data_IF_776180108079
#
_entry.id   IF_776180108079
#
_cell.length_a   1.000
_cell.length_b   1.000
_cell.length_c   1.000
_cell.angle_alpha   90.00
_cell.angle_beta   90.00
_cell.angle_gamma   90.00
#
_symmetry.space_group_name_H-M   'P 1'
#
loop_
_entity.id
_entity.type
_entity.pdbx_description
1 polymer ?
#
# COMPACT_ATOMS: atom_id res chain seq x y z
N UNK A 1 1.86 66.46 39.05
CA UNK A 1 2.85 66.16 37.93
C UNK A 1 2.80 64.63 38.20
N UNK A 2 2.18 63.92 37.15
CA UNK A 2 2.14 63.41 35.66
C UNK A 2 3.36 62.66 35.78
N UNK A 3 3.71 61.36 35.34
CA UNK A 3 4.49 60.44 34.48
C UNK A 3 3.93 58.84 34.60
N UNK A 4 2.90 58.18 34.38
CA UNK A 4 2.74 57.45 32.90
C UNK A 4 4.25 56.59 32.80
N UNK A 5 4.11 55.42 33.08
CA UNK A 5 4.42 53.92 32.33
C UNK A 5 4.89 53.42 33.14
N UNK A 6 4.94 51.72 33.29
CA UNK A 6 4.46 51.29 31.78
C UNK A 6 3.06 50.29 32.08
N UNK A 7 2.07 50.97 31.41
CA UNK A 7 0.83 49.53 30.75
C UNK A 7 1.98 48.34 30.02
N UNK A 8 1.25 47.55 30.13
CA UNK A 8 2.09 45.96 29.49
C UNK A 8 3.04 45.68 29.20
N UNK A 9 3.71 44.73 29.77
CA UNK A 9 4.73 44.12 29.15
C UNK A 9 5.80 43.34 30.43
N UNK A 10 4.64 42.45 31.33
CA UNK A 10 4.95 41.12 31.86
C UNK A 10 3.49 40.46 31.14
N UNK A 11 3.91 40.32 29.70
CA UNK A 11 3.03 39.41 29.05
C UNK A 11 3.18 37.71 30.19
N UNK A 12 2.44 37.10 30.85
CA UNK A 12 2.28 35.79 31.66
C UNK A 12 2.82 35.26 30.25
N UNK A 13 4.26 34.81 31.06
CA UNK A 13 4.66 33.11 30.19
C UNK A 13 3.92 31.92 30.28
N UNK A 14 2.96 32.02 29.26
CA UNK A 14 1.91 31.42 28.92
C UNK A 14 3.55 30.92 28.04
N UNK A 15 4.14 29.80 28.86
CA UNK A 15 4.73 29.10 27.94
C UNK A 15 3.59 27.87 27.24
N UNK A 16 3.14 28.44 26.39
CA UNK A 16 2.02 27.12 25.57
C UNK A 16 2.97 26.33 24.95
N UNK A 17 3.44 25.25 25.82
CA UNK A 17 3.96 24.57 25.47
C UNK A 17 3.01 23.29 24.98
N UNK A 18 2.35 23.59 23.49
CA UNK A 18 2.05 22.89 23.04
C UNK A 18 3.30 21.99 22.70
N UNK A 19 3.64 20.86 23.18
CA UNK A 19 3.84 20.20 22.82
C UNK A 19 3.11 19.26 21.76
N UNK A 20 3.68 19.71 20.66
CA UNK A 20 3.17 19.46 19.43
C UNK A 20 3.48 17.80 19.47
N UNK A 21 2.36 16.89 19.57
CA UNK A 21 3.02 15.26 19.89
C UNK A 21 2.73 14.72 18.44
N UNK A 22 3.98 15.16 17.82
CA UNK A 22 4.27 14.12 16.42
C UNK A 22 4.88 13.05 17.41
N UNK A 23 3.68 12.60 16.86
CA UNK A 23 3.61 10.75 16.92
C UNK A 23 4.49 10.72 15.75
N UNK A 24 5.78 9.96 15.84
CA UNK A 24 6.21 9.31 15.15
C UNK A 24 5.79 8.37 15.08
N UNK A 25 4.84 7.67 13.66
CA UNK A 25 4.78 6.49 13.52
C UNK A 25 5.98 5.54 13.65
N UNK A 26 6.07 4.84 14.90
CA UNK A 26 7.09 3.36 14.80
C UNK A 26 6.51 2.33 13.17
N UNK A 27 7.48 2.43 12.61
CA UNK A 27 7.15 1.74 11.51
C UNK A 27 7.68 0.11 11.59
N UNK A 28 6.77 -0.67 12.31
CA UNK A 28 7.22 -2.16 11.74
C UNK A 28 6.52 -3.37 11.60
N UNK A 29 6.88 -4.46 11.18
CA UNK A 29 6.19 -5.59 10.75
C UNK A 29 5.60 -6.16 11.72
N UNK A 30 4.26 -5.74 10.87
CA UNK A 30 3.00 -6.01 11.60
C UNK A 30 2.61 -7.89 10.97
N UNK A 31 2.97 -8.11 9.84
CA UNK A 31 2.47 -9.47 9.49
C UNK A 31 3.50 -10.12 8.47
N UNK A 32 3.68 -11.23 8.31
CA UNK A 32 4.52 -11.70 6.92
C UNK A 32 3.24 -12.96 6.47
N UNK A 33 2.31 -12.95 5.02
CA UNK A 33 1.88 -13.58 4.91
C UNK A 33 2.81 -14.59 3.51
N UNK A 34 2.75 -15.91 3.75
CA UNK A 34 3.13 -16.97 2.75
C UNK A 34 2.46 -16.67 1.52
N UNK A 35 3.43 -16.55 0.15
CA UNK A 35 2.25 -16.50 -1.02
C UNK A 35 2.87 -17.38 -1.94
N UNK A 36 2.81 -16.67 -3.07
CA UNK A 36 3.51 -18.04 -4.09
C UNK A 36 5.31 -17.84 -4.28
N UNK A 37 5.48 -18.40 -4.96
CA UNK A 37 7.46 -18.41 -5.40
C UNK A 37 7.41 -16.98 -6.20
N UNK A 38 8.53 -16.57 -5.69
CA UNK A 38 8.85 -14.96 -6.60
C UNK A 38 8.11 -13.78 -6.49
N UNK A 39 7.62 -13.18 -5.58
CA UNK A 39 6.67 -12.43 -5.56
C UNK A 39 7.45 -11.14 -5.99
N UNK A 40 6.85 -10.25 -7.05
CA UNK A 40 7.96 -9.59 -7.97
C UNK A 40 6.64 -8.36 -7.78
N UNK A 41 5.52 -8.31 -8.06
CA UNK A 41 4.33 -7.03 -8.04
C UNK A 41 3.44 -7.15 -7.29
N UNK A 42 2.93 -6.21 -6.64
CA UNK A 42 1.84 -6.05 -5.73
C UNK A 42 0.86 -5.15 -5.92
N UNK A 43 -0.50 -5.04 -6.30
CA UNK A 43 -1.46 -4.49 -6.86
C UNK A 43 -2.57 -4.08 -5.66
N UNK A 44 -3.16 -2.76 -4.74
CA UNK A 44 -4.29 -2.95 -3.74
C UNK A 44 -5.21 -2.02 -3.70
N UNK A 45 -5.70 -2.85 -3.47
CA UNK A 45 -7.62 -2.26 -4.00
C UNK A 45 -8.27 -1.52 -2.72
N UNK A 46 -7.71 0.08 -2.25
CA UNK A 46 -8.54 0.20 -1.09
C UNK A 46 -9.73 0.34 -0.20
N UNK A 47 -10.88 0.52 -1.48
CA UNK A 47 -12.03 0.29 -1.33
C UNK A 47 -12.55 -0.95 -0.31
N UNK A 48 -11.69 -2.15 -1.21
CA UNK A 48 -12.50 -3.52 -0.48
C UNK A 48 -11.60 -3.77 0.30
N UNK A 49 -10.19 -3.38 0.32
CA UNK A 49 -9.05 -3.95 1.43
C UNK A 49 -8.55 -4.98 1.02
N UNK A 50 -8.66 -5.38 -0.36
CA UNK A 50 -7.87 -6.59 -1.31
C UNK A 50 -6.62 -6.45 -1.72
N UNK A 51 -5.52 -7.29 -1.38
CA UNK A 51 -4.48 -7.05 -2.25
C UNK A 51 -4.17 -8.37 -3.07
N UNK A 52 -3.21 -8.06 -3.97
CA UNK A 52 -3.19 -8.80 -5.10
C UNK A 52 -1.74 -9.06 -5.13
N UNK A 53 -0.85 -10.01 -5.34
CA UNK A 53 0.71 -10.22 -5.21
C UNK A 53 1.05 -11.06 -6.53
N UNK A 54 1.57 -10.83 -7.55
CA UNK A 54 2.06 -11.18 -8.52
C UNK A 54 3.45 -12.36 -7.98
N UNK A 55 3.45 -13.63 -8.24
CA UNK A 55 4.08 -14.53 -7.81
C UNK A 55 4.59 -15.37 -9.53
N UNK A 56 5.66 -14.63 -9.72
CA UNK A 56 6.49 -14.87 -11.16
C UNK A 56 6.93 -16.22 -10.92
N UNK A 57 7.49 -16.69 -10.00
CA UNK A 57 8.13 -18.55 -10.17
C UNK A 57 6.88 -19.15 -9.91
N UNK A 58 5.80 -18.91 -9.60
CA UNK A 58 4.86 -20.00 -9.70
C UNK A 58 3.78 -19.88 -11.03
N UNK A 59 4.00 -18.38 -11.24
CA UNK A 59 2.76 -18.04 -12.11
C UNK A 59 1.80 -18.10 -11.82
N UNK A 60 1.29 -17.23 -10.52
CA UNK A 60 0.25 -16.99 -10.11
C UNK A 60 0.05 -15.73 -9.59
N UNK A 61 -0.85 -15.31 -9.10
CA UNK A 61 -1.98 -13.97 -8.40
C UNK A 61 -2.21 -14.69 -7.28
N UNK A 62 -1.72 -14.33 -5.83
CA UNK A 62 -2.39 -14.12 -4.58
C UNK A 62 -3.01 -12.90 -4.15
N UNK A 63 -4.24 -13.48 -3.43
CA UNK A 63 -5.09 -12.68 -3.68
C UNK A 63 -5.18 -12.92 -1.84
N UNK A 64 -5.09 -11.48 -0.82
CA UNK A 64 -5.32 -11.80 0.09
C UNK A 64 -6.26 -10.53 0.71
N UNK A 65 -6.44 -10.55 2.06
CA UNK A 65 -7.16 -10.03 2.66
C UNK A 65 -6.95 -9.64 4.38
N UNK A 66 -6.71 -9.03 5.09
CA UNK A 66 -6.86 -8.75 6.51
C UNK A 66 -5.41 -9.70 6.59
N UNK A 67 -4.33 -9.97 5.83
CA UNK A 67 -2.93 -10.47 6.43
C UNK A 67 -3.50 -11.74 6.45
N UNK A 68 -4.19 -12.31 5.24
CA UNK A 68 -4.30 -14.05 4.73
C UNK A 68 -4.33 -14.18 3.35
N UNK A 69 -4.03 -14.90 2.79
CA UNK A 69 -4.67 -15.20 1.59
C UNK A 69 -6.01 -15.91 1.61
N UNK A 70 -6.86 -15.48 0.59
CA UNK A 70 -7.95 -15.73 0.24
C UNK A 70 -8.42 -16.58 -0.89
N UNK A 71 -7.82 -16.29 -1.68
CA UNK A 71 -7.25 -17.11 -3.23
C UNK A 71 -5.99 -16.81 -3.90
N UNK A 72 -5.64 -18.02 -4.78
CA UNK A 72 -4.54 -18.09 -5.45
C UNK A 72 -5.28 -18.44 -7.05
N UNK A 73 -4.87 -17.34 -8.09
CA UNK A 73 -5.17 -17.67 -9.05
C UNK A 73 -4.26 -17.48 -10.35
N UNK A 74 -4.17 -18.98 -10.77
CA UNK A 74 -3.22 -19.37 -12.04
C UNK A 74 -3.13 -18.22 -13.17
N UNK A 75 -2.11 -18.04 -13.68
CA UNK A 75 -2.41 -17.03 -14.91
C UNK A 75 -1.16 -17.90 -15.51
N UNK A 76 -1.88 -17.53 -17.40
CA UNK A 76 -0.99 -18.48 -18.57
C UNK A 76 0.31 -17.93 -18.81
N UNK A 77 0.64 -17.08 -17.68
CA UNK A 77 1.75 -15.98 -17.95
C UNK A 77 2.86 -16.14 -16.48
N UNK A 78 3.93 -15.52 -16.69
CA UNK A 78 4.32 -15.00 -15.58
C UNK A 78 4.33 -13.30 -15.40
N UNK A 79 3.40 -13.04 -14.29
CA UNK A 79 3.44 -11.99 -13.87
C UNK A 79 4.20 -11.04 -12.93
N UNK A 80 4.42 -9.86 -13.90
CA UNK A 80 5.74 -9.18 -13.44
C UNK A 80 4.89 -8.27 -11.64
N UNK A 81 3.80 -7.41 -12.45
CA UNK A 81 3.44 -6.46 -12.07
C UNK A 81 1.53 -6.33 -12.03
N UNK A 82 1.08 -5.81 -10.89
CA UNK A 82 -0.36 -5.89 -10.99
C UNK A 82 -0.70 -4.52 -10.65
N UNK A 83 -2.03 -4.01 -11.14
CA UNK A 83 -2.70 -2.61 -11.45
C UNK A 83 -3.87 -2.61 -10.79
N UNK A 84 -4.36 -1.80 -9.59
CA UNK A 84 -5.92 -1.98 -9.53
C UNK A 84 -6.58 -0.49 -9.90
N UNK A 85 -7.96 -0.91 -10.12
CA UNK A 85 -8.91 0.01 -10.71
C UNK A 85 -9.84 -0.25 -9.30
N UNK A 86 -9.76 0.35 -8.80
CA UNK A 86 -10.60 0.61 -7.04
C UNK A 86 -11.91 0.89 -7.40
N UNK A 87 -12.51 1.68 -8.00
CA UNK A 87 -13.52 2.24 -8.58
C UNK A 87 -14.54 0.84 -9.15
N UNK A 88 -14.01 0.17 -10.00
CA UNK A 88 -14.53 -0.58 -10.97
C UNK A 88 -14.27 -2.26 -10.63
N UNK A 89 -13.01 -2.31 -9.43
CA UNK A 89 -12.96 -3.70 -8.92
C UNK A 89 -12.17 -4.10 -9.95
N UNK A 90 -11.82 -3.77 -10.83
CA UNK A 90 -10.54 -4.14 -12.00
C UNK A 90 -9.40 -4.21 -11.68
N UNK A 91 -8.53 -5.77 -12.15
CA UNK A 91 -7.27 -5.87 -11.63
C UNK A 91 -6.42 -6.16 -13.40
N UNK A 92 -5.63 -5.44 -13.31
CA UNK A 92 -4.74 -5.98 -14.71
C UNK A 92 -3.52 -6.68 -14.48
N UNK A 93 -2.98 -7.47 -14.22
CA UNK A 93 -1.69 -8.33 -14.33
C UNK A 93 -0.93 -8.00 -15.14
N UNK A 94 0.29 -7.91 -15.68
CA UNK A 94 1.22 -7.68 -16.56
C UNK A 94 2.13 -8.57 -16.76
N UNK A 95 2.34 -9.21 -17.77
CA UNK A 95 3.16 -10.69 -17.59
C UNK A 95 3.89 -10.37 -19.10
N UNK A 96 4.54 -12.04 -19.41
CA UNK A 96 5.56 -12.58 -20.69
C UNK A 96 5.13 -14.10 -20.27
N UNK A 97 5.47 -14.62 -21.32
CA UNK A 97 5.31 -15.74 -21.32
C UNK A 97 6.57 -16.60 -22.11
N UNK A 98 7.59 -17.55 -21.05
CA UNK A 98 8.45 -17.57 -22.46
C UNK A 98 8.52 -19.26 -23.15
N UNK A 99 7.44 -19.98 -22.71
CA UNK A 99 6.94 -21.07 -22.83
C UNK A 99 5.83 -21.47 -23.95
N UNK A 100 4.58 -20.19 -24.30
CA UNK A 100 4.29 -20.63 -25.43
C UNK A 100 4.49 -19.82 -26.73
N UNK A 101 4.78 -19.13 -26.73
CA UNK A 101 5.57 -18.16 -27.97
C UNK A 101 4.24 -17.04 -27.70
N UNK A 102 3.39 -17.10 -27.02
CA UNK A 102 2.25 -15.92 -26.46
C UNK A 102 3.46 -14.61 -26.31
N UNK A 103 3.68 -13.75 -26.49
CA UNK A 103 4.43 -12.03 -26.47
C UNK A 103 3.91 -11.79 -25.14
N UNK A 104 4.55 -10.75 -25.04
CA UNK A 104 4.06 -10.26 -23.35
C UNK A 104 2.10 -9.78 -23.67
N UNK A 105 1.46 -10.03 -22.27
CA UNK A 105 0.47 -10.47 -22.68
C UNK A 105 -0.52 -9.38 -21.13
N UNK A 106 -1.63 -8.89 -21.29
CA UNK A 106 -1.81 -7.86 -20.03
C UNK A 106 -3.37 -9.11 -19.59
N UNK A 107 -3.10 -9.79 -18.48
CA UNK A 107 -4.41 -10.57 -17.79
C UNK A 107 -4.90 -9.65 -17.36
N UNK A 108 -6.43 -9.64 -17.66
CA UNK A 108 -7.83 -8.52 -16.43
C UNK A 108 -8.21 -9.61 -15.72
N UNK A 109 -8.51 -9.18 -14.53
CA UNK A 109 -9.53 -10.03 -13.44
C UNK A 109 -10.76 -9.32 -12.79
N UNK A 110 -11.73 -9.72 -12.75
CA UNK A 110 -13.09 -9.03 -12.21
C UNK A 110 -13.05 -10.16 -10.55
#
# INVERSE_FOLDING_TARGET
MLHRSLLFKMFGLFLFLTCSLSTVFAQHIVAQVPVGSEPRGVGVNPMSGIVYVANVGSGTISVLRKASVIATIPVDTLPFVVAVNSKTNRIYAAGCNFNTGAGSMVVVID
#
